data_IF_207827480169
#
_entry.id   IF_207827480169
#
_cell.length_a   1.000
_cell.length_b   1.000
_cell.length_c   1.000
_cell.angle_alpha   90.00
_cell.angle_beta   90.00
_cell.angle_gamma   90.00
#
_symmetry.space_group_name_H-M   'P 1'
#
loop_
_entity.id
_entity.type
_entity.pdbx_description
1 polymer ?
#
# COMPACT_ATOMS: atom_id res chain seq x y z
N UNK A 1 3.63 3.76 6.25
CA UNK A 1 4.24 2.13 6.15
C UNK A 1 4.23 1.26 4.24
N UNK A 2 4.80 1.25 3.49
CA UNK A 2 4.33 1.04 2.08
C UNK A 2 5.29 -0.22 1.96
N UNK A 3 4.54 -1.28 1.76
CA UNK A 3 4.54 -2.76 1.44
C UNK A 3 4.09 -2.98 0.40
N UNK A 4 5.64 -3.58 -0.75
CA UNK A 4 5.31 -4.05 -2.21
C UNK A 4 5.16 -6.16 -1.72
N UNK A 5 4.37 -6.54 -2.41
CA UNK A 5 4.30 -8.34 -2.91
C UNK A 5 4.24 -8.17 -4.29
N UNK A 6 4.59 -9.66 -4.86
CA UNK A 6 4.37 -9.95 -5.51
C UNK A 6 2.85 -10.24 -6.45
N UNK A 7 2.38 -10.96 -6.38
CA UNK A 7 0.82 -10.77 -5.82
C UNK A 7 -0.10 -10.80 -4.74
N UNK A 8 -1.05 -10.51 -4.43
CA UNK A 8 -2.21 -10.63 -3.36
C UNK A 8 -3.62 -11.49 -4.24
N UNK A 9 -3.39 -12.51 -4.60
CA UNK A 9 -4.53 -13.16 -5.41
C UNK A 9 -5.64 -14.23 -3.98
N UNK A 10 -5.09 -14.26 -2.95
CA UNK A 10 -5.67 -15.13 -2.19
C UNK A 10 -6.95 -14.15 -1.41
N UNK A 11 -7.90 -14.94 -1.60
CA UNK A 11 -9.25 -14.30 -1.10
C UNK A 11 -8.89 -14.28 0.24
N UNK A 12 -8.52 -15.22 0.72
CA UNK A 12 -8.31 -15.38 2.28
C UNK A 12 -7.19 -14.07 2.79
N UNK A 13 -5.87 -14.23 2.11
CA UNK A 13 -5.48 -13.22 2.75
C UNK A 13 -5.62 -11.82 2.37
N UNK A 14 -6.84 -11.69 1.61
CA UNK A 14 -7.59 -9.91 1.79
C UNK A 14 -7.94 -10.00 2.32
N UNK A 15 -8.97 -11.17 2.83
CA UNK A 15 -9.86 -10.64 4.08
C UNK A 15 -9.28 -10.55 5.28
N UNK A 16 -8.11 -11.57 5.25
CA UNK A 16 -7.22 -11.10 6.83
C UNK A 16 -6.77 -10.02 6.91
N UNK A 17 -6.40 -9.40 5.96
CA UNK A 17 -5.42 -8.17 5.98
C UNK A 17 -6.22 -7.14 6.32
N UNK A 18 -7.74 -7.06 5.60
CA UNK A 18 -8.20 -6.25 6.28
C UNK A 18 -8.98 -6.43 7.66
N UNK A 19 -9.61 -7.41 7.72
CA UNK A 19 -9.59 -8.01 9.42
C UNK A 19 -8.48 -7.64 10.89
N UNK A 20 -6.76 -7.29 10.22
CA UNK A 20 -5.80 -7.59 10.82
C UNK A 20 -5.50 -5.60 10.98
N UNK A 21 -5.81 -4.66 10.40
CA UNK A 21 -5.79 -3.70 9.96
C UNK A 21 -6.74 -2.74 10.73
N UNK A 22 -8.18 -3.55 11.03
CA UNK A 22 -9.42 -3.29 11.58
C UNK A 22 -8.88 -3.46 12.85
N UNK A 23 -8.30 -4.35 13.37
CA UNK A 23 -8.29 -5.06 14.92
C UNK A 23 -6.96 -4.07 15.17
N UNK A 24 -5.90 -3.45 14.80
CA UNK A 24 -5.40 -2.72 14.75
C UNK A 24 -5.39 -1.28 14.81
N UNK A 25 -6.67 -0.78 14.18
CA UNK A 25 -6.88 0.53 13.99
C UNK A 25 -5.99 0.98 13.64
N UNK A 26 -5.70 1.02 12.33
CA UNK A 26 -4.86 1.43 11.07
C UNK A 26 -5.66 1.81 10.14
N UNK A 27 -5.24 3.11 9.34
CA UNK A 27 -5.90 3.39 7.92
C UNK A 27 -4.36 3.10 6.94
N UNK A 28 -5.29 3.31 5.65
CA UNK A 28 -4.86 2.78 4.34
C UNK A 28 -5.52 1.93 3.59
N UNK A 29 -4.50 1.29 2.67
CA UNK A 29 -5.19 0.46 1.55
C UNK A 29 -4.57 -1.04 1.30
N UNK A 30 -4.85 -2.00 0.77
CA UNK A 30 -4.77 -3.18 0.13
C UNK A 30 -4.88 -3.03 -1.20
N UNK A 31 -4.19 -3.39 -2.06
CA UNK A 31 -4.48 -2.70 -3.32
C UNK A 31 -4.13 -4.25 -4.16
N UNK A 32 -5.17 -5.03 -4.13
CA UNK A 32 -4.95 -6.97 -4.99
C UNK A 32 -4.55 -6.65 -6.57
N UNK A 33 -3.66 -7.31 -6.43
CA UNK A 33 -3.33 -7.38 -7.99
C UNK A 33 -1.77 -8.42 -8.15
N UNK A 34 -1.71 -8.07 -9.28
CA UNK A 34 -0.03 -8.41 -9.50
C UNK A 34 1.06 -6.68 -10.52
N UNK A 35 1.66 -6.25 -9.48
CA UNK A 35 1.87 -6.75 -8.02
C UNK A 35 0.85 -6.44 -6.84
N UNK A 36 1.32 -6.80 -5.97
CA UNK A 36 0.39 -6.75 -4.50
C UNK A 36 0.62 -5.59 -3.79
N UNK A 37 -0.13 -4.18 -3.57
CA UNK A 37 0.54 -3.06 -2.55
C UNK A 37 -0.23 -3.04 -1.57
N UNK A 38 0.38 -2.60 -0.49
CA UNK A 38 -0.43 -2.59 1.18
C UNK A 38 0.24 -1.02 1.51
N UNK A 39 -0.36 -0.62 1.66
CA UNK A 39 0.36 0.75 2.78
C UNK A 39 -0.75 1.03 4.01
N UNK A 40 -0.15 1.20 5.41
CA UNK A 40 -0.96 1.37 6.29
C UNK A 40 0.43 2.56 7.35
N UNK A 41 -1.31 3.34 7.77
CA UNK A 41 -1.01 4.48 8.66
C UNK A 41 -1.32 4.17 10.03
N UNK A 42 -0.51 4.22 11.04
CA UNK A 42 -0.74 4.01 12.86
C UNK A 42 -0.11 4.68 13.49
N UNK A 43 0.21 3.87 14.43
CA UNK A 43 1.48 3.66 15.53
C UNK A 43 2.38 2.71 14.68
N UNK A 44 3.71 3.39 15.12
CA UNK A 44 4.62 2.51 14.78
C UNK A 44 4.57 0.75 15.62
N UNK A 45 4.25 0.55 16.91
CA UNK A 45 3.76 -0.47 17.27
C UNK A 45 2.69 -1.58 16.14
N UNK A 46 1.58 -0.42 15.92
CA UNK A 46 0.45 -1.16 15.50
C UNK A 46 0.71 -1.54 13.99
N UNK A 47 1.96 -0.86 13.53
CA UNK A 47 2.66 -0.96 11.93
C UNK A 47 3.41 -1.75 11.94
N UNK A 48 4.25 -2.05 13.07
CA UNK A 48 5.12 -3.16 13.21
C UNK A 48 4.57 -4.55 13.60
N UNK A 49 3.58 -4.61 14.37
CA UNK A 49 3.06 -6.06 14.37
C UNK A 49 2.12 -6.23 13.15
N UNK A 50 1.26 -5.57 12.71
CA UNK A 50 0.61 -5.63 11.11
C UNK A 50 2.16 -6.29 10.23
N UNK A 51 2.65 -5.64 10.60
CA UNK A 51 3.94 -6.34 9.42
C UNK A 51 4.27 -7.56 9.62
N UNK A 52 4.45 -7.78 11.02
CA UNK A 52 4.87 -8.93 11.80
C UNK A 52 4.00 -10.26 11.34
N UNK A 53 2.47 -10.28 11.30
CA UNK A 53 1.67 -10.92 11.02
C UNK A 53 1.56 -10.77 9.58
N UNK A 54 1.96 -10.15 8.80
CA UNK A 54 1.82 -10.03 7.35
C UNK A 54 3.08 -11.16 6.84
N UNK A 55 4.04 -10.80 7.33
CA UNK A 55 4.71 -11.92 7.13
C UNK A 55 4.89 -13.32 7.39
N UNK A 56 3.81 -13.91 8.02
CA UNK A 56 3.49 -14.49 8.62
C UNK A 56 2.28 -15.66 7.72
N UNK A 57 2.08 -14.56 6.72
CA UNK A 57 1.31 -15.40 5.97
C UNK A 57 2.40 -16.01 4.43
N UNK A 58 1.35 -16.66 4.06
CA UNK A 58 2.56 -17.52 2.95
C UNK A 58 2.28 -16.39 0.91
N UNK A 59 4.05 -15.88 1.44
CA UNK A 59 4.11 -15.10 0.20
C UNK A 59 5.33 -15.47 -0.81
N UNK A 60 5.46 -15.39 -1.94
CA UNK A 60 6.09 -15.11 -2.94
C UNK A 60 7.55 -14.69 -2.94
N UNK A 61 6.90 -12.72 -2.81
CA UNK A 61 7.71 -12.28 -1.84
C UNK A 61 7.13 -10.98 -1.15
N UNK A 62 7.30 -10.58 -0.35
CA UNK A 62 6.96 -9.46 0.39
C UNK A 62 7.46 -8.56 0.68
N UNK A 63 8.02 -7.66 0.76
CA UNK A 63 9.04 -6.35 1.27
C UNK A 63 8.20 -5.41 1.51
N UNK A 64 8.68 -4.37 2.52
CA UNK A 64 8.62 -3.26 3.15
C UNK A 64 9.66 -2.20 2.38
N UNK A 65 9.07 -0.95 1.78
CA UNK A 65 9.66 -0.57 0.66
C UNK A 65 9.96 0.96 1.53
N UNK A 66 9.04 1.49 2.02
CA UNK A 66 9.29 2.73 2.89
C UNK A 66 8.60 2.63 3.88
N UNK A 67 8.99 3.20 5.49
CA UNK A 67 8.82 3.55 6.56
C UNK A 67 8.60 5.07 6.72
N UNK A 68 7.73 5.64 7.10
CA UNK A 68 7.75 7.27 7.46
C UNK A 68 7.26 7.15 9.21
N UNK A 69 8.38 7.78 9.53
CA UNK A 69 7.98 7.44 10.95
C UNK A 69 8.13 9.40 11.51
N UNK A 70 7.54 9.70 11.60
CA UNK A 70 7.50 10.89 12.50
C UNK A 70 6.73 11.44 13.86
N UNK A 71 7.70 12.17 15.11
CA UNK A 71 7.47 12.27 15.97
C UNK A 71 6.22 13.27 16.05
N UNK A 72 5.22 12.97 16.57
CA UNK A 72 4.46 13.96 16.20
C UNK A 72 3.45 13.74 18.06
N UNK A 73 2.73 15.43 18.24
CA UNK A 73 2.18 15.75 19.38
C UNK A 73 1.32 15.11 19.14
N UNK A 74 0.02 14.67 20.24
CA UNK A 74 -1.48 13.82 19.66
C UNK A 74 -1.97 14.81 19.19
N UNK A 75 -2.05 16.02 19.11
CA UNK A 75 -3.16 17.10 18.29
C UNK A 75 -2.48 17.06 16.69
N UNK A 76 -1.03 16.67 16.21
CA UNK A 76 -0.61 16.57 15.10
C UNK A 76 -1.06 14.90 14.52
N UNK A 77 -1.06 13.92 15.02
CA UNK A 77 -1.07 12.49 14.86
C UNK A 77 -2.45 12.02 13.76
N UNK A 78 -3.29 13.27 14.07
CA UNK A 78 -4.53 12.42 12.84
C UNK A 78 -4.62 13.57 12.03
N UNK A 79 -3.32 14.74 11.75
CA UNK A 79 -2.88 15.50 10.04
C UNK A 79 -2.04 15.12 9.91
N UNK A 80 -1.38 13.50 10.10
CA UNK A 80 -0.40 12.94 9.66
C UNK A 80 -1.33 11.60 8.33
N UNK A 81 -2.26 11.31 8.88
CA UNK A 81 -3.11 10.13 8.41
C UNK A 81 -3.39 10.47 6.67
N UNK A 82 -3.15 10.35 5.75
CA UNK A 82 -3.21 10.28 4.90
C UNK A 82 -4.94 9.65 4.32
N UNK A 83 -5.02 8.62 4.97
CA UNK A 83 -6.28 7.80 4.90
C UNK A 83 -7.26 7.97 5.96
N UNK A 84 -8.51 8.23 5.99
CA UNK A 84 -9.55 7.70 6.43
C UNK A 84 -9.57 6.41 7.17
N UNK A 85 -9.55 5.64 6.41
CA UNK A 85 -10.03 4.23 6.32
C UNK A 85 -9.10 3.50 6.61
N UNK A 86 -9.02 2.01 6.36
CA UNK A 86 -8.35 0.98 5.69
C UNK A 86 -9.21 -0.06 4.90
N UNK A 87 -8.84 0.47 3.23
CA UNK A 87 -10.03 -0.58 2.48
C UNK A 87 -9.17 -1.10 1.85
N UNK A 88 -10.11 -2.11 0.56
CA UNK A 88 -9.38 -2.73 -0.01
C UNK A 88 -9.66 -2.09 -1.45
N UNK A 89 -8.88 -1.57 -2.41
CA UNK A 89 -8.75 -0.80 -3.91
C UNK A 89 -8.45 -1.65 -4.49
N UNK A 90 -9.42 -1.23 -6.24
CA UNK A 90 -8.77 -2.08 -7.39
C UNK A 90 -8.92 -0.85 -8.52
N UNK A 91 -7.99 -0.79 -9.48
CA UNK A 91 -7.85 0.15 -10.55
C UNK A 91 -8.01 -0.59 -11.73
N UNK A 92 -8.76 -1.98 -11.56
CA UNK A 92 -9.11 -3.22 -12.99
C UNK A 92 -9.31 -2.47 -13.91
N UNK A 93 -8.37 -2.50 -15.15
CA UNK A 93 -8.68 -2.19 -16.59
C UNK A 93 -9.70 -3.29 -16.71
N UNK A 94 -10.86 -3.53 -17.19
CA UNK A 94 -11.98 -4.78 -17.69
C UNK A 94 -11.42 -4.94 -19.29
N UNK A 95 -10.48 -5.93 -18.84
CA UNK A 95 -9.88 -6.40 -20.58
C UNK A 95 -9.77 -7.89 -20.65
N UNK A 96 -10.74 -8.83 -21.32
CA UNK A 96 -10.52 -10.28 -21.93
C UNK A 96 -10.89 -11.56 -20.77
N UNK A 97 -10.25 -12.41 -21.42
CA UNK A 97 -10.75 -13.53 -20.78
C UNK A 97 -9.68 -14.13 -20.11
N UNK A 98 -8.89 -13.29 -19.89
CA UNK A 98 -7.51 -13.72 -18.80
C UNK A 98 -7.53 -13.25 -17.38
N UNK A 99 -7.55 -14.20 -16.45
CA UNK A 99 -7.43 -13.69 -15.19
C UNK A 99 -5.76 -12.69 -14.89
N UNK A 100 -5.28 -12.29 -15.73
CA UNK A 100 -4.48 -10.98 -14.83
C UNK A 100 -5.36 -9.86 -14.61
N UNK A 101 -4.92 -9.83 -13.22
CA UNK A 101 -5.10 -8.37 -12.65
C UNK A 101 -4.31 -7.75 -12.93
N UNK A 102 -3.77 -7.06 -13.93
CA UNK A 102 -3.42 -5.36 -14.51
C UNK A 102 -3.94 -4.78 -14.09
N UNK A 103 -3.06 -3.61 -13.07
CA UNK A 103 -3.62 -2.47 -12.56
C UNK A 103 -3.49 -1.37 -13.28
N UNK A 104 -4.57 -0.57 -13.53
CA UNK A 104 -4.10 0.96 -14.26
C UNK A 104 -3.33 1.56 -13.24
N UNK A 105 -2.02 1.55 -13.91
CA UNK A 105 -0.65 2.42 -13.11
C UNK A 105 -1.00 3.74 -12.70
N UNK A 106 -1.92 3.86 -13.94
CA UNK A 106 -2.41 5.97 -13.96
C UNK A 106 -3.57 6.22 -13.35
N UNK A 107 -4.29 5.26 -12.87
CA UNK A 107 -5.78 5.84 -11.92
C UNK A 107 -4.90 5.54 -10.45
N UNK A 108 -3.58 4.44 -10.43
CA UNK A 108 -3.19 4.08 -9.38
C UNK A 108 -2.62 5.29 -8.69
N UNK A 109 -1.59 6.18 -9.22
CA UNK A 109 -0.86 7.19 -9.16
C UNK A 109 -1.74 8.25 -8.86
N UNK A 110 -2.70 8.43 -9.89
CA UNK A 110 -4.01 9.40 -9.33
C UNK A 110 -4.70 9.38 -8.35
N UNK A 111 -4.64 8.06 -7.77
CA UNK A 111 -5.11 7.85 -6.11
C UNK A 111 -3.99 8.14 -5.68
N UNK A 112 -2.87 8.04 -5.41
CA UNK A 112 -2.22 8.21 -4.68
C UNK A 112 -1.90 9.91 -4.65
N UNK A 113 -1.94 10.75 -5.70
CA UNK A 113 -1.81 12.29 -5.54
C UNK A 113 -2.90 13.14 -5.19
N UNK A 114 -3.90 11.86 -5.27
CA UNK A 114 -5.34 12.55 -4.43
C UNK A 114 -5.51 12.14 -2.74
N UNK A 115 -4.06 11.60 -2.57
CA UNK A 115 -3.85 11.73 -1.08
C UNK A 115 -3.04 11.81 -0.70
N UNK A 116 -2.43 13.00 -1.08
CA UNK A 116 -0.84 13.63 -1.00
C UNK A 116 0.17 12.30 -1.03
N UNK A 117 0.16 11.91 -1.69
CA UNK A 117 1.16 10.77 -1.86
C UNK A 117 2.01 9.98 -2.92
N UNK A 118 1.54 10.86 -4.05
CA UNK A 118 2.12 10.86 -5.43
C UNK A 118 3.54 10.23 -5.00
N UNK A 119 4.91 11.20 -4.50
CA UNK A 119 5.97 10.57 -4.17
C UNK A 119 6.58 9.36 -4.69
N UNK A 120 5.50 8.26 -3.38
CA UNK A 120 6.01 7.31 -3.14
C UNK A 120 5.83 6.27 -4.40
N UNK A 121 4.99 6.53 -5.44
CA UNK A 121 4.90 5.88 -6.64
C UNK A 121 5.87 5.45 -7.31
N UNK A 122 7.24 5.82 -7.22
CA UNK A 122 8.44 6.14 -7.63
C UNK A 122 9.01 4.86 -6.88
N UNK A 123 9.21 5.32 -5.40
CA UNK A 123 9.62 4.13 -4.65
C UNK A 123 9.20 2.56 -4.78
N UNK A 124 8.40 2.74 -5.08
CA UNK A 124 7.46 1.25 -5.20
C UNK A 124 7.13 0.36 -6.26
N UNK A 125 8.13 1.02 -7.12
CA UNK A 125 8.33 0.61 -8.67
C UNK A 125 9.83 0.45 -9.05
N UNK A 126 10.52 1.47 -8.61
CA UNK A 126 12.17 1.28 -8.24
C UNK A 126 11.96 1.98 -9.74
N UNK A 127 11.41 2.72 -10.31
CA UNK A 127 11.05 3.62 -11.68
C UNK A 127 11.73 5.05 -10.69
N UNK A 128 13.46 4.80 -10.86
CA UNK A 128 14.02 5.88 -11.14
C UNK A 128 13.57 7.16 -12.02
N UNK A 129 12.92 8.40 -11.51
CA UNK A 129 12.60 9.40 -12.37
C UNK A 129 14.48 9.59 -12.95
N UNK A 130 14.25 9.23 -14.40
CA UNK A 130 15.71 10.16 -14.76
C UNK A 130 14.81 11.14 -15.20
N UNK A 131 15.94 12.27 -14.17
CA UNK A 131 15.96 13.46 -14.11
C UNK A 131 16.78 13.52 -15.84
N UNK A 132 16.29 13.65 -16.60
CA UNK A 132 17.27 14.28 -18.11
C UNK A 132 17.05 15.76 -17.67
N UNK A 133 18.38 16.35 -16.72
CA UNK A 133 18.83 17.23 -16.66
C UNK A 133 19.31 17.94 -18.24
N UNK A 134 18.68 18.44 -18.81
CA UNK A 134 18.86 19.39 -19.97
C UNK A 134 19.83 20.16 -19.75
N UNK A 135 20.62 19.89 -19.91
CA UNK A 135 21.58 21.47 -19.99
C UNK A 135 22.14 21.89 -21.72
#
# INVERSE_FOLDING_TARGET
MWIYSHHIYSKFKRRDILELAQQLKLTGFSLPGKPGLICCEGTKNDCCEFYHQLKLMSWKKLSKVKEEIEELSESSAQNFRRFEDFQEISFSVRRGPANEYHMDMGQFLKYLEDHNSGYVFHDLFGIEARVSSNK
#
